data_IF_578913424115
#
_entry.id   IF_578913424115
#
_cell.length_a   1.000
_cell.length_b   1.000
_cell.length_c   1.000
_cell.angle_alpha   90.00
_cell.angle_beta   90.00
_cell.angle_gamma   90.00
#
_symmetry.space_group_name_H-M   'P 1'
#
loop_
_entity.id
_entity.type
_entity.pdbx_description
1 polymer ?
#
# COMPACT_ATOMS: atom_id res chain seq x y z
N UNK A 1 35.37 1.00 30.98
CA UNK A 1 34.66 2.16 30.89
C UNK A 1 34.41 2.06 29.34
N UNK A 2 34.69 2.23 28.31
CA UNK A 2 34.73 2.41 26.71
C UNK A 2 33.65 1.35 26.49
N UNK A 3 34.02 -0.03 27.25
CA UNK A 3 33.25 -1.32 26.71
C UNK A 3 31.61 -1.09 27.31
N UNK A 4 31.39 -0.57 27.86
CA UNK A 4 30.10 0.19 28.63
C UNK A 4 29.44 1.08 27.83
N UNK A 5 29.97 2.01 27.09
CA UNK A 5 29.51 3.26 26.79
C UNK A 5 29.29 2.47 24.81
N UNK A 6 30.23 1.57 24.35
CA UNK A 6 29.85 0.46 23.39
C UNK A 6 28.31 -0.28 23.26
N UNK A 7 28.17 -1.15 24.52
CA UNK A 7 27.46 -1.48 24.71
C UNK A 7 25.83 -0.71 24.62
N UNK A 8 26.21 0.22 25.55
CA UNK A 8 24.62 1.27 25.38
C UNK A 8 24.41 1.98 24.10
N UNK A 9 25.50 2.22 23.18
CA UNK A 9 25.10 2.56 22.09
C UNK A 9 24.57 1.78 20.78
N UNK A 10 25.11 0.62 21.04
CA UNK A 10 24.68 -0.38 20.74
C UNK A 10 23.00 -0.84 20.92
N UNK A 11 22.53 -1.01 22.41
CA UNK A 11 21.18 -1.39 22.25
C UNK A 11 20.64 0.08 21.85
N UNK A 12 20.78 1.20 21.72
CA UNK A 12 20.34 2.29 21.75
C UNK A 12 20.04 2.68 19.72
N UNK A 13 20.87 2.05 19.02
CA UNK A 13 20.80 1.91 17.55
C UNK A 13 19.56 0.62 17.56
N UNK A 14 19.77 0.05 17.88
CA UNK A 14 18.47 -1.42 18.05
C UNK A 14 17.58 -1.15 18.63
N UNK A 15 17.18 -0.57 19.37
CA UNK A 15 15.77 -0.50 19.66
C UNK A 15 15.52 0.93 18.78
N UNK A 16 15.98 2.17 18.48
CA UNK A 16 15.28 3.06 17.41
C UNK A 16 15.40 1.81 15.97
N UNK A 17 15.99 1.13 15.63
CA UNK A 17 15.89 0.16 14.67
C UNK A 17 14.11 -0.59 14.40
N UNK A 18 14.25 -1.18 15.54
CA UNK A 18 12.94 -1.64 16.16
C UNK A 18 11.60 -0.71 15.78
N UNK A 19 11.34 0.50 16.03
CA UNK A 19 10.76 1.52 15.52
C UNK A 19 10.81 1.93 13.93
N UNK A 20 11.92 2.72 14.10
CA UNK A 20 12.40 2.93 12.77
C UNK A 20 12.36 2.01 11.48
N UNK A 21 12.60 0.47 11.83
CA UNK A 21 12.20 0.02 10.67
C UNK A 21 10.95 -0.28 10.39
N UNK A 22 10.06 -0.84 11.10
CA UNK A 22 8.23 -1.10 10.48
C UNK A 22 7.47 0.76 10.19
N UNK A 23 8.51 1.59 10.59
CA UNK A 23 7.58 3.11 10.14
C UNK A 23 7.78 2.81 8.82
N UNK A 24 9.07 3.10 8.46
CA UNK A 24 9.97 2.44 7.37
C UNK A 24 9.50 1.84 6.05
N UNK A 25 9.07 0.71 6.69
CA UNK A 25 8.51 -0.81 5.93
C UNK A 25 6.90 0.08 5.89
N UNK A 26 7.22 0.23 4.16
CA UNK A 26 5.49 0.71 3.63
C UNK A 26 4.62 -0.78 3.80
N UNK A 27 3.38 -0.63 4.39
CA UNK A 27 2.95 -1.59 5.18
C UNK A 27 2.38 -2.09 3.87
N UNK A 28 2.46 -3.57 3.81
CA UNK A 28 2.13 -4.58 2.82
C UNK A 28 0.65 -5.17 2.89
N UNK A 29 -0.07 -4.05 2.46
CA UNK A 29 -1.37 -4.21 2.34
C UNK A 29 -1.72 -5.28 2.11
N UNK A 30 -1.50 -6.64 2.54
CA UNK A 30 -2.32 -8.03 2.21
C UNK A 30 -3.55 -7.99 2.47
N UNK A 31 -4.55 -6.71 1.97
CA UNK A 31 -6.09 -7.33 2.19
C UNK A 31 -6.11 -7.95 0.79
N UNK A 32 -6.36 -8.54 0.47
CA UNK A 32 -6.57 -10.04 -0.93
C UNK A 32 -7.02 -8.56 -1.95
N UNK A 33 -5.83 -8.26 -2.95
CA UNK A 33 -6.78 -6.73 -3.60
C UNK A 33 -7.77 -6.83 -4.03
N UNK A 34 -8.21 -5.38 -4.37
CA UNK A 34 -9.96 -5.34 -4.37
C UNK A 34 -10.07 -6.07 -5.55
N UNK A 35 -8.74 -6.07 -6.85
CA UNK A 35 -9.45 -6.66 -7.83
C UNK A 35 -9.10 -8.00 -7.95
N UNK A 36 -8.70 -9.02 -7.31
CA UNK A 36 -9.18 -10.34 -6.81
C UNK A 36 -10.66 -10.63 -6.82
N UNK A 37 -11.22 -9.78 -6.22
CA UNK A 37 -12.50 -9.95 -5.61
C UNK A 37 -13.48 -9.27 -6.85
N UNK A 38 -12.91 -8.31 -7.35
CA UNK A 38 -13.18 -7.99 -8.78
C UNK A 38 -13.16 -8.84 -9.83
N UNK A 39 -12.38 -9.39 -10.36
CA UNK A 39 -12.14 -10.51 -11.22
C UNK A 39 -13.32 -11.28 -11.01
N UNK A 40 -13.62 -11.94 -9.97
CA UNK A 40 -14.67 -13.10 -9.69
C UNK A 40 -16.44 -11.89 -9.84
N UNK A 41 -16.70 -11.22 -9.84
CA UNK A 41 -17.54 -10.23 -10.34
C UNK A 41 -18.00 -10.55 -11.58
N UNK A 42 -16.52 -9.89 -12.60
CA UNK A 42 -16.41 -9.47 -13.46
C UNK A 42 -17.23 -11.01 -14.62
N UNK A 43 -16.29 -11.68 -14.15
CA UNK A 43 -16.96 -13.18 -14.59
C UNK A 43 -18.13 -13.44 -14.16
N UNK A 44 -19.04 -13.23 -13.35
CA UNK A 44 -20.16 -13.61 -13.23
C UNK A 44 -20.87 -12.57 -14.06
N UNK A 45 -20.54 -11.51 -14.32
CA UNK A 45 -20.98 -10.47 -15.01
C UNK A 45 -21.25 -11.44 -16.83
N UNK A 46 -20.24 -11.36 -16.98
CA UNK A 46 -20.47 -12.23 -18.51
C UNK A 46 -21.03 -13.15 -18.78
N UNK A 47 -21.14 -13.85 -17.22
CA UNK A 47 -22.44 -15.06 -17.46
C UNK A 47 -23.59 -14.99 -17.50
N UNK A 48 -23.92 -13.94 -16.57
CA UNK A 48 -25.21 -13.32 -17.07
C UNK A 48 -25.78 -12.72 -18.22
N UNK A 49 -24.89 -12.03 -19.06
CA UNK A 49 -25.10 -11.59 -20.08
C UNK A 49 -25.24 -13.05 -20.96
N UNK A 50 -24.63 -14.17 -21.23
CA UNK A 50 -24.74 -15.21 -22.36
C UNK A 50 -25.79 -15.67 -21.61
N UNK A 51 -26.10 -16.01 -20.81
CA UNK A 51 -27.69 -16.40 -19.95
C UNK A 51 -28.51 -15.48 -20.65
N UNK A 52 -28.79 -14.23 -20.67
CA UNK A 52 -29.87 -13.31 -21.37
C UNK A 52 -29.86 -13.36 -22.70
N UNK A 53 -28.55 -13.72 -23.62
CA UNK A 53 -28.51 -13.81 -24.82
C UNK A 53 -29.73 -14.70 -24.91
N UNK A 54 -28.90 -15.90 -24.12
CA UNK A 54 -29.26 -17.50 -24.79
C UNK A 54 -31.40 -17.25 -24.50
N UNK A 55 -31.09 -16.69 -23.69
CA UNK A 55 -32.67 -16.45 -23.16
C UNK A 55 -33.82 -15.86 -24.23
N UNK A 56 -32.56 -14.61 -25.01
CA UNK A 56 -33.57 -13.76 -25.91
C UNK A 56 -33.66 -12.26 -25.56
N UNK A 57 -33.28 -12.22 -24.24
CA UNK A 57 -33.71 -11.05 -23.78
C UNK A 57 -32.70 -10.46 -23.96
N UNK A 58 -31.37 -10.07 -24.79
CA UNK A 58 -30.63 -9.16 -24.72
C UNK A 58 -30.43 -9.90 -26.47
N UNK A 59 -30.14 -8.81 -26.93
CA UNK A 59 -29.78 -8.66 -28.50
C UNK A 59 -28.65 -8.77 -29.12
N UNK A 60 -27.98 -9.99 -29.96
CA UNK A 60 -26.51 -9.56 -29.96
C UNK A 60 -25.43 -9.13 -30.37
N UNK A 61 -26.21 -7.91 -30.74
CA UNK A 61 -25.25 -6.78 -31.19
C UNK A 61 -25.15 -5.73 -29.73
N UNK A 62 -26.22 -6.19 -28.62
CA UNK A 62 -25.88 -5.70 -27.52
C UNK A 62 -25.30 -5.99 -26.24
N UNK A 63 -25.48 -7.58 -26.51
CA UNK A 63 -24.70 -8.69 -25.65
C UNK A 63 -22.82 -8.61 -25.97
N UNK A 64 -22.94 -8.16 -27.42
CA UNK A 64 -21.18 -8.07 -27.92
C UNK A 64 -20.58 -6.70 -27.12
N UNK A 65 -21.49 -5.96 -26.94
CA UNK A 65 -21.12 -4.46 -26.74
C UNK A 65 -20.64 -4.23 -25.50
N UNK A 66 -21.68 -4.80 -24.57
CA UNK A 66 -21.61 -5.19 -22.85
C UNK A 66 -20.25 -5.87 -22.93
N UNK A 67 -20.25 -6.94 -23.60
CA UNK A 67 -19.09 -8.62 -23.18
C UNK A 67 -17.77 -7.39 -23.47
N UNK A 68 -17.44 -6.36 -24.30
CA UNK A 68 -15.83 -6.02 -24.96
C UNK A 68 -16.01 -5.11 -23.27
N UNK A 69 -16.96 -4.45 -23.43
CA UNK A 69 -16.64 -2.78 -22.51
C UNK A 69 -16.45 -3.50 -21.02
N UNK A 70 -17.05 -4.29 -20.53
CA UNK A 70 -16.71 -5.30 -19.19
C UNK A 70 -15.25 -5.84 -19.49
N UNK A 71 -14.73 -6.82 -20.60
CA UNK A 71 -13.69 -6.98 -20.46
C UNK A 71 -12.70 -5.94 -20.69
N UNK A 72 -12.80 -4.81 -21.66
CA UNK A 72 -11.97 -3.57 -21.07
C UNK A 72 -12.24 -3.43 -19.49
N UNK A 73 -12.69 -3.43 -18.68
CA UNK A 73 -12.66 -2.97 -17.36
C UNK A 73 -12.08 -3.78 -16.68
N UNK A 74 -12.34 -5.22 -16.94
CA UNK A 74 -11.13 -5.85 -16.42
C UNK A 74 -9.99 -5.41 -16.68
N UNK A 75 -9.70 -5.29 -17.52
CA UNK A 75 -8.25 -4.86 -17.97
C UNK A 75 -7.51 -3.85 -17.40
N UNK A 76 -8.45 -2.59 -17.05
CA UNK A 76 -7.67 -1.71 -16.71
C UNK A 76 -7.60 -1.75 -15.16
N UNK A 77 -8.67 -2.58 -14.51
CA UNK A 77 -8.43 -3.29 -13.31
C UNK A 77 -7.15 -4.10 -12.85
N UNK A 78 -6.67 -4.53 -14.06
CA UNK A 78 -5.66 -5.80 -13.79
C UNK A 78 -4.44 -4.68 -13.51
N UNK A 79 -4.41 -3.60 -14.83
CA UNK A 79 -3.49 -2.64 -15.18
C UNK A 79 -3.51 -1.96 -13.56
N UNK A 80 -4.39 -1.91 -13.12
CA UNK A 80 -4.44 -0.74 -11.71
C UNK A 80 -3.83 -1.49 -10.23
N UNK A 81 -3.81 -2.68 -10.44
CA UNK A 81 -3.16 -4.04 -9.56
C UNK A 81 -1.89 -3.54 -9.67
N UNK A 82 -1.08 -3.40 -10.87
CA UNK A 82 0.17 -3.16 -11.26
C UNK A 82 0.95 -1.72 -10.68
N UNK A 83 -0.46 -1.27 -11.11
CA UNK A 83 0.42 0.59 -10.98
C UNK A 83 -0.19 0.77 -9.44
N UNK A 84 -0.95 0.15 -8.60
CA UNK A 84 -1.36 0.15 -7.30
C UNK A 84 -0.54 0.81 -5.99
N UNK A 85 0.51 0.77 -6.26
CA UNK A 85 2.11 0.82 -5.43
C UNK A 85 2.45 2.51 -4.62
N UNK A 86 1.62 3.76 -5.36
CA UNK A 86 2.13 4.76 -4.99
C UNK A 86 1.27 6.24 -5.69
N UNK A 87 0.21 6.74 -5.49
CA UNK A 87 0.82 8.00 -4.56
C UNK A 87 0.05 9.44 -3.86
N UNK A 88 -1.26 8.39 -3.43
CA UNK A 88 -2.78 9.65 -3.48
C UNK A 88 -2.54 10.15 -2.07
N UNK A 89 -1.81 8.92 -1.01
CA UNK A 89 -2.40 9.94 0.15
C UNK A 89 -1.02 9.90 0.74
N UNK A 90 0.21 9.68 0.93
CA UNK A 90 1.49 9.42 1.25
C UNK A 90 2.04 10.92 1.56
N UNK A 91 1.98 12.12 1.04
CA UNK A 91 2.37 13.46 1.36
C UNK A 91 2.18 13.55 2.38
N UNK A 92 0.88 14.18 3.09
CA UNK A 92 0.83 15.03 4.00
C UNK A 92 0.90 13.91 5.49
N UNK A 93 0.46 12.87 5.05
CA UNK A 93 0.83 11.99 6.46
C UNK A 93 2.33 11.46 7.18
N UNK A 94 3.19 11.55 5.60
CA UNK A 94 4.53 11.22 6.11
C UNK A 94 5.31 12.26 6.37
N UNK A 95 5.44 13.82 6.13
CA UNK A 95 5.86 15.21 6.52
C UNK A 95 5.53 15.16 7.91
N UNK A 96 4.41 14.55 8.93
CA UNK A 96 4.17 15.01 10.08
C UNK A 96 4.78 13.93 10.59
N UNK A 97 4.75 12.66 9.93
CA UNK A 97 5.54 11.60 10.79
C UNK A 97 7.36 11.98 10.44
N UNK A 98 7.99 12.16 9.42
CA UNK A 98 9.51 12.76 9.69
C UNK A 98 9.66 14.17 10.26
N UNK A 99 8.52 14.85 10.42
CA UNK A 99 9.13 15.90 11.48
C UNK A 99 8.73 15.53 12.91
N UNK A 100 8.04 14.41 13.25
CA UNK A 100 8.15 13.84 14.28
C UNK A 100 9.06 13.36 14.67
N UNK A 101 9.44 12.39 13.59
CA UNK A 101 10.94 11.41 13.93
C UNK A 101 12.41 12.14 14.21
N UNK A 102 12.14 13.35 13.29
CA UNK A 102 13.26 14.38 13.11
C UNK A 102 13.10 15.12 14.96
N UNK A 103 12.36 15.17 15.19
CA UNK A 103 12.21 15.87 16.93
C UNK A 103 12.72 15.32 18.01
N UNK A 104 12.21 13.24 17.53
CA UNK A 104 12.69 12.75 18.85
C UNK A 104 13.95 12.35 18.85
N UNK A 105 14.61 12.45 17.37
CA UNK A 105 15.74 12.33 17.30
C UNK A 105 16.66 13.34 17.64
N UNK A 106 16.42 14.47 17.29
CA UNK A 106 17.73 15.84 18.16
C UNK A 106 17.45 15.84 19.32
N UNK A 107 16.69 15.29 20.28
CA UNK A 107 16.73 14.83 21.46
C UNK A 107 17.71 14.30 22.14
N UNK A 108 18.21 13.02 22.00
CA UNK A 108 19.29 12.35 22.42
C UNK A 108 20.65 13.22 21.95
N UNK A 109 20.68 13.76 20.85
CA UNK A 109 21.79 14.54 20.09
C UNK A 109 21.91 15.85 21.14
N UNK A 110 21.02 16.76 21.34
CA UNK A 110 21.60 18.03 22.45
C UNK A 110 21.94 18.07 23.14
N UNK A 111 21.12 16.75 24.09
CA UNK A 111 21.60 16.11 25.18
C UNK A 111 23.21 15.62 25.66
N UNK A 112 23.49 14.54 24.54
CA UNK A 112 24.75 14.53 24.04
C UNK A 112 25.76 15.29 24.34
N UNK A 113 25.71 17.06 23.43
CA UNK A 113 26.13 18.03 23.30
C UNK A 113 26.46 18.91 24.43
N UNK A 114 25.29 18.61 25.44
CA UNK A 114 25.76 19.53 26.62
C UNK A 114 26.20 18.69 27.95
N UNK A 115 26.72 17.14 27.59
CA UNK A 115 27.61 16.68 28.59
C UNK A 115 29.09 16.22 27.95
N UNK A 116 29.44 17.02 26.69
CA UNK A 116 30.99 17.11 25.87
C UNK A 116 31.46 18.35 26.22
N UNK A 117 30.88 19.76 27.13
CA UNK A 117 31.21 20.80 27.07
C UNK A 117 30.85 20.80 28.87
#
# INVERSE_FOLDING_TARGET
MTLFWGIAALMTMAALAVVIIPLLRRPKQSVPSRAEFDLTVYKDQLAEISRDQERGLLGDAEADAATVEIKRRMLKAADSVDEGGDAANTGQRSLSRAVAGSLAAATPIVAFGFYIV
#
